data_IF_122532517786
#
_entry.id   IF_122532517786
#
_cell.length_a   1.000
_cell.length_b   1.000
_cell.length_c   1.000
_cell.angle_alpha   90.00
_cell.angle_beta   90.00
_cell.angle_gamma   90.00
#
_symmetry.space_group_name_H-M   'P 1'
#
loop_
_entity.id
_entity.type
_entity.pdbx_description
1 polymer ?
#
# COMPACT_ATOMS: atom_id res chain seq x y z
N UNK A 1 -23.22 -23.08 22.65
CA UNK A 1 -22.49 -23.94 21.77
C UNK A 1 -21.48 -22.27 21.43
N UNK A 2 -20.17 -22.64 22.06
CA UNK A 2 -19.48 -21.42 21.84
C UNK A 2 -19.79 -21.03 20.23
N UNK A 3 -19.42 -19.66 19.42
CA UNK A 3 -19.43 -19.02 18.29
C UNK A 3 -17.96 -19.87 17.94
N UNK A 4 -17.87 -20.50 16.67
CA UNK A 4 -16.69 -20.41 16.01
C UNK A 4 -15.67 -19.72 15.73
N UNK A 5 -14.55 -19.09 16.10
CA UNK A 5 -13.83 -18.29 15.80
C UNK A 5 -12.61 -17.90 14.93
N UNK A 6 -12.27 -17.10 13.73
CA UNK A 6 -11.30 -16.90 13.34
C UNK A 6 -10.61 -16.23 13.39
N UNK A 7 -9.24 -16.14 12.58
CA UNK A 7 -8.25 -15.26 12.33
C UNK A 7 -8.75 -14.75 10.85
N UNK A 8 -8.34 -13.73 9.93
CA UNK A 8 -8.82 -13.50 8.94
C UNK A 8 -6.93 -12.89 8.40
N UNK A 9 -6.38 -13.65 7.27
CA UNK A 9 -5.34 -13.35 6.75
C UNK A 9 -5.81 -12.62 5.10
N UNK A 10 -5.88 -11.69 4.96
CA UNK A 10 -5.96 -11.05 3.52
C UNK A 10 -4.33 -11.02 3.18
N UNK A 11 -4.03 -11.52 1.66
CA UNK A 11 -3.03 -11.52 1.21
C UNK A 11 -3.07 -11.19 -0.22
N UNK A 12 -2.43 -9.92 -0.25
CA UNK A 12 -2.46 -9.04 -1.64
C UNK A 12 -1.28 -9.10 -2.60
N UNK A 13 -1.24 -10.33 -3.16
CA UNK A 13 0.18 -10.63 -4.08
C UNK A 13 -0.14 -9.08 -4.89
N UNK A 14 0.55 -10.20 -5.76
CA UNK A 14 1.44 -8.97 -7.24
C UNK A 14 0.58 -9.20 -8.04
N UNK A 15 0.31 -10.59 -8.48
CA UNK A 15 -0.83 -11.05 -9.67
C UNK A 15 -2.18 -11.50 -9.40
N UNK A 16 -2.79 -12.05 -7.58
CA UNK A 16 -3.74 -12.16 -7.01
C UNK A 16 -3.60 -11.91 -5.85
N UNK A 17 -4.98 -11.55 -4.98
CA UNK A 17 -5.65 -11.45 -3.97
C UNK A 17 -6.13 -12.75 -3.24
N UNK A 18 -5.64 -12.96 -1.97
CA UNK A 18 -5.57 -14.34 -1.60
C UNK A 18 -6.55 -13.96 -0.12
N UNK A 19 -7.58 -14.72 0.37
CA UNK A 19 -7.79 -14.58 1.74
C UNK A 19 -7.83 -16.11 2.34
N UNK A 20 -7.67 -16.43 3.40
CA UNK A 20 -7.16 -17.33 4.86
C UNK A 20 -7.60 -17.33 5.62
N UNK A 21 -8.84 -17.85 6.23
CA UNK A 21 -9.27 -17.76 7.73
C UNK A 21 -8.77 -19.14 8.24
N UNK A 22 -7.73 -18.98 9.56
CA UNK A 22 -7.34 -19.74 10.40
C UNK A 22 -8.13 -20.09 11.87
N UNK A 23 -8.44 -20.93 12.22
CA UNK A 23 -9.08 -21.30 13.58
C UNK A 23 -7.65 -20.89 14.91
N UNK A 24 -7.98 -20.70 15.98
CA UNK A 24 -6.95 -20.23 17.58
C UNK A 24 -6.08 -21.58 17.50
N UNK A 25 -5.99 -22.79 16.87
CA UNK A 25 -4.96 -23.79 16.91
C UNK A 25 -3.97 -23.34 15.68
N UNK A 26 -4.15 -22.23 14.58
CA UNK A 26 -3.68 -21.58 13.69
C UNK A 26 -4.01 -22.80 12.25
N UNK A 27 -4.61 -23.55 12.22
CA UNK A 27 -4.96 -24.30 11.27
C UNK A 27 -5.85 -23.56 10.05
N UNK A 28 -5.47 -23.64 8.98
CA UNK A 28 -6.41 -23.26 7.69
C UNK A 28 -7.20 -24.29 7.68
N UNK A 29 -8.69 -23.17 8.00
CA UNK A 29 -10.16 -23.66 8.00
C UNK A 29 -10.61 -23.56 6.55
N UNK A 30 -10.14 -22.38 5.65
CA UNK A 30 -10.39 -22.33 4.55
C UNK A 30 -9.76 -21.16 3.53
N UNK A 31 -9.74 -21.71 2.01
CA UNK A 31 -9.21 -20.31 1.80
C UNK A 31 -10.04 -20.15 0.30
N UNK A 32 -9.60 -18.66 -0.10
CA UNK A 32 -10.21 -18.07 -1.44
C UNK A 32 -9.09 -17.50 -2.59
N UNK A 33 -8.47 -17.49 -3.75
CA UNK A 33 -7.81 -16.85 -4.51
C UNK A 33 -8.55 -16.09 -5.92
N UNK A 34 -8.10 -15.13 -5.97
CA UNK A 34 -8.62 -14.51 -7.35
C UNK A 34 -7.63 -13.80 -8.11
N UNK A 35 -7.10 -14.18 -8.71
CA UNK A 35 -6.44 -13.23 -10.21
C UNK A 35 -7.09 -11.68 -10.76
N UNK A 36 -6.40 -10.55 -10.66
CA UNK A 36 -6.41 -9.47 -11.43
C UNK A 36 -5.55 -9.50 -12.58
N UNK A 37 -6.77 -7.80 -13.12
CA UNK A 37 -5.97 -7.49 -14.81
C UNK A 37 -4.40 -6.86 -14.27
N UNK A 38 -3.37 -7.35 -14.85
CA UNK A 38 -2.11 -6.33 -15.28
C UNK A 38 -1.94 -5.51 -16.35
N UNK A 39 -1.74 -4.18 -16.13
CA UNK A 39 -1.80 -3.70 -16.99
C UNK A 39 -0.49 -2.88 -17.38
N UNK A 40 0.08 -3.07 -18.90
CA UNK A 40 1.44 -2.90 -19.43
C UNK A 40 0.64 -1.67 -20.45
N UNK A 41 0.98 -0.31 -20.16
CA UNK A 41 0.67 0.08 -21.24
C UNK A 41 2.24 0.82 -22.48
N UNK A 42 3.11 0.78 -21.65
CA UNK A 42 4.52 0.50 -22.76
C UNK A 42 5.48 -0.40 -22.14
N UNK A 43 6.68 -0.91 -22.85
CA UNK A 43 7.78 -1.62 -22.63
C UNK A 43 8.21 -1.12 -21.37
N UNK A 44 8.62 -1.88 -20.31
CA UNK A 44 8.74 -1.69 -19.12
C UNK A 44 8.08 -1.06 -18.00
N UNK A 45 7.08 -0.68 -18.29
CA UNK A 45 5.72 -0.08 -17.60
C UNK A 45 4.90 -1.01 -17.37
N UNK A 46 4.33 -1.07 -15.84
CA UNK A 46 3.28 -1.94 -15.16
C UNK A 46 2.73 -1.31 -14.03
N UNK A 47 1.34 -1.62 -14.66
CA UNK A 47 0.23 -0.85 -13.84
C UNK A 47 -0.70 -1.36 -13.00
N UNK A 48 -1.88 -1.64 -12.61
CA UNK A 48 -2.66 -2.20 -11.64
C UNK A 48 -3.87 -1.36 -11.43
N UNK A 49 -5.12 -1.33 -11.75
CA UNK A 49 -6.66 -0.68 -11.07
C UNK A 49 -6.46 -0.69 -9.39
N UNK A 50 -6.46 0.43 -9.06
CA UNK A 50 -6.67 0.60 -7.13
C UNK A 50 -7.68 -0.41 -7.14
N UNK A 51 -8.87 -0.03 -7.71
CA UNK A 51 -10.06 -0.63 -7.43
C UNK A 51 -10.52 -2.04 -7.50
N UNK A 52 -9.71 -2.43 -8.05
CA UNK A 52 -9.95 -3.77 -8.68
C UNK A 52 -8.65 -4.65 -7.92
N UNK A 53 -7.67 -4.21 -7.41
CA UNK A 53 -7.29 -4.33 -6.01
C UNK A 53 -7.99 -4.57 -4.74
N UNK A 54 -8.75 -3.59 -4.71
CA UNK A 54 -9.85 -3.17 -3.57
C UNK A 54 -10.72 -4.33 -3.76
N UNK A 55 -11.65 -4.61 -5.13
CA UNK A 55 -13.13 -5.08 -5.19
C UNK A 55 -12.33 -7.01 -5.25
N UNK A 56 -11.35 -7.16 -5.96
CA UNK A 56 -10.93 -8.63 -5.75
C UNK A 56 -10.09 -8.87 -4.52
N UNK A 57 -9.65 -8.26 -3.24
CA UNK A 57 -9.54 -8.56 -2.35
C UNK A 57 -10.40 -9.03 -1.46
N UNK A 58 -11.80 -8.11 -1.38
CA UNK A 58 -13.34 -8.35 -1.13
C UNK A 58 -13.51 -9.36 -1.09
N UNK A 59 -13.60 -9.69 -2.86
CA UNK A 59 -14.40 -11.01 -3.01
C UNK A 59 -14.21 -12.27 -2.48
N UNK A 60 -12.52 -12.25 -2.40
CA UNK A 60 -12.00 -13.65 -1.64
C UNK A 60 -12.04 -13.86 -0.18
N UNK A 61 -12.10 -12.10 0.37
CA UNK A 61 -12.26 -12.21 1.56
C UNK A 61 -14.13 -12.78 1.91
N UNK A 62 -15.16 -12.55 1.56
CA UNK A 62 -16.07 -12.98 1.40
C UNK A 62 -17.01 -14.63 0.99
N UNK A 63 -15.91 -14.59 -0.35
CA UNK A 63 -16.27 -16.01 -0.57
C UNK A 63 -15.19 -17.22 0.76
N UNK A 64 -14.80 -17.01 1.71
CA UNK A 64 -13.89 -17.29 2.35
C UNK A 64 -14.75 -17.54 3.65
N UNK A 65 -15.39 -16.31 3.55
CA UNK A 65 -16.27 -16.35 4.89
C UNK A 65 -17.63 -17.22 4.39
N UNK A 66 -18.31 -17.64 3.07
CA UNK A 66 -19.22 -18.00 2.83
C UNK A 66 -18.82 -19.60 2.68
N UNK A 67 -17.88 -20.06 2.11
CA UNK A 67 -17.92 -21.53 2.26
C UNK A 67 -17.57 -22.10 3.23
N UNK A 68 -17.46 -21.53 4.78
CA UNK A 68 -17.43 -22.01 5.63
C UNK A 68 -18.89 -21.69 6.74
N UNK A 69 -19.99 -20.52 5.90
CA UNK A 69 -21.36 -20.15 6.74
C UNK A 69 -20.41 -18.82 7.80
N UNK A 70 -19.88 -18.66 7.57
CA UNK A 70 -18.68 -17.77 8.56
C UNK A 70 -19.78 -16.38 8.46
N UNK A 71 -19.91 -15.67 9.34
CA UNK A 71 -19.90 -13.59 9.64
C UNK A 71 -19.10 -12.92 9.82
N UNK A 72 -19.30 -11.73 9.87
CA UNK A 72 -18.44 -11.34 10.67
C UNK A 72 -18.28 -10.86 12.36
N UNK A 73 -19.29 -11.66 12.66
CA UNK A 73 -19.07 -11.98 13.93
C UNK A 73 -18.22 -12.77 14.52
N UNK A 74 -18.33 -13.88 13.26
CA UNK A 74 -16.98 -14.90 13.55
C UNK A 74 -15.31 -14.57 13.51
N UNK A 75 -15.07 -13.22 12.72
CA UNK A 75 -13.41 -12.80 12.30
C UNK A 75 -13.52 -12.09 13.86
N UNK A 76 -12.31 -12.25 14.62
CA UNK A 76 -11.35 -11.79 15.70
C UNK A 76 -10.56 -10.83 15.26
N UNK A 77 -9.77 -11.36 14.21
CA UNK A 77 -8.95 -9.94 13.92
C UNK A 77 -8.60 -10.29 12.15
N UNK A 78 -8.05 -9.41 11.58
CA UNK A 78 -7.64 -8.68 10.42
C UNK A 78 -6.13 -9.01 10.35
N UNK A 79 -5.31 -9.64 10.00
CA UNK A 79 -4.47 -9.41 9.38
C UNK A 79 -3.71 -9.16 7.78
N UNK A 80 -3.52 -8.24 7.40
CA UNK A 80 -2.87 -7.80 6.16
C UNK A 80 -1.69 -7.96 5.89
N UNK A 81 -1.24 -8.59 4.56
CA UNK A 81 0.68 -8.89 3.64
C UNK A 81 -0.07 -8.28 2.32
N UNK A 82 0.84 -7.40 2.21
CA UNK A 82 0.60 -7.11 0.79
C UNK A 82 1.94 -7.00 -0.20
N UNK A 83 2.08 -7.19 -1.69
CA UNK A 83 2.77 -6.27 -2.21
C UNK A 83 3.27 -5.19 -2.13
N UNK A 84 4.74 -5.04 -1.64
CA UNK A 84 5.45 -4.02 -1.79
C UNK A 84 5.45 -2.99 -2.37
N UNK A 85 5.98 -1.97 -2.33
CA UNK A 85 6.42 -0.56 -2.43
C UNK A 85 5.67 -0.10 -3.99
N UNK A 86 4.70 -1.06 -4.41
CA UNK A 86 3.10 -0.60 -5.15
C UNK A 86 2.52 0.91 -5.00
N UNK A 87 2.69 1.71 -5.80
CA UNK A 87 2.36 3.16 -5.32
C UNK A 87 0.78 3.26 -5.44
N UNK A 88 0.08 4.32 -4.83
CA UNK A 88 -1.26 4.71 -5.21
C UNK A 88 -1.26 5.77 -4.61
N UNK A 89 -1.80 7.04 -5.16
CA UNK A 89 -2.18 8.38 -4.74
C UNK A 89 -3.60 8.29 -5.19
N UNK A 90 -4.81 9.10 -3.88
CA UNK A 90 -6.14 9.13 -4.28
C UNK A 90 -6.66 10.77 -3.97
N UNK A 91 -7.44 10.74 -3.99
CA UNK A 91 -8.02 11.91 -3.90
C UNK A 91 -8.76 11.86 -1.94
N UNK A 92 -8.37 12.93 -1.03
CA UNK A 92 -8.65 12.68 0.29
C UNK A 92 -9.76 12.34 0.17
N UNK A 93 -10.93 13.45 -0.29
CA UNK A 93 -12.19 13.74 -0.22
C UNK A 93 -13.12 12.69 -0.63
N UNK A 94 -12.96 12.04 -1.91
CA UNK A 94 -14.22 11.07 -2.98
C UNK A 94 -13.29 9.67 -2.78
N UNK A 95 -12.02 9.50 -1.96
CA UNK A 95 -11.53 8.31 -2.27
C UNK A 95 -10.88 7.90 -3.56
N UNK A 96 -10.70 8.56 -4.66
CA UNK A 96 -11.11 8.32 -6.29
C UNK A 96 -9.27 8.06 -5.99
N UNK A 97 -9.07 7.47 -6.76
CA UNK A 97 -7.25 7.35 -7.32
C UNK A 97 -7.33 8.01 -8.28
N UNK A 98 -5.93 8.61 -8.26
CA UNK A 98 -5.82 10.21 -9.88
C UNK A 98 -5.17 9.35 -10.70
N UNK A 99 -4.28 7.57 -10.38
CA UNK A 99 -3.56 7.50 -11.49
C UNK A 99 -3.78 5.91 -10.98
N UNK A 100 -3.63 5.17 -11.90
CA UNK A 100 -2.95 3.61 -11.67
C UNK A 100 -2.30 3.79 -10.59
N UNK A 101 -2.61 2.05 -10.13
CA UNK A 101 -1.17 2.24 -9.26
C UNK A 101 -0.16 1.65 -9.80
N UNK A 102 0.98 2.11 -9.78
CA UNK A 102 2.13 1.58 -10.30
C UNK A 102 2.99 1.29 -9.41
N UNK A 103 3.11 -0.34 -10.39
CA UNK A 103 3.51 -1.55 -9.85
C UNK A 103 5.27 -1.38 -9.38
N UNK A 104 5.52 -2.19 -8.45
CA UNK A 104 7.01 -2.09 -7.94
C UNK A 104 8.23 -2.96 -9.17
N UNK A 105 7.67 -3.53 -10.43
CA UNK A 105 8.20 -3.39 -10.83
C UNK A 105 8.50 -3.10 -11.78
N UNK A 106 7.77 -1.80 -11.91
CA UNK A 106 7.88 -0.40 -12.91
C UNK A 106 9.03 0.05 -13.22
N UNK A 107 9.85 0.62 -14.72
CA UNK A 107 10.84 1.12 -14.73
C UNK A 107 10.73 2.52 -15.07
N UNK A 108 9.60 2.75 -14.95
CA UNK A 108 9.14 4.26 -15.65
C UNK A 108 10.16 5.63 -15.04
N UNK A 109 10.43 5.34 -13.94
CA UNK A 109 11.56 6.15 -12.99
C UNK A 109 12.83 5.81 -13.21
N UNK A 110 13.06 4.92 -13.89
CA UNK A 110 14.54 4.37 -13.62
C UNK A 110 15.68 5.59 -14.32
N UNK A 111 15.02 6.12 -15.28
CA UNK A 111 16.12 7.44 -15.65
C UNK A 111 16.14 8.43 -14.33
N UNK A 112 15.46 9.12 -13.95
CA UNK A 112 15.06 9.61 -12.64
C UNK A 112 15.89 9.56 -11.38
N UNK A 113 16.05 7.84 -11.05
CA UNK A 113 17.11 7.77 -10.19
C UNK A 113 18.84 7.50 -10.10
N UNK A 114 18.73 6.89 -12.13
CA UNK A 114 20.10 7.58 -12.21
C UNK A 114 20.41 8.70 -12.24
N UNK A 115 20.00 9.71 -12.66
CA UNK A 115 20.09 11.40 -12.56
C UNK A 115 20.77 11.63 -10.89
N UNK A 116 19.59 10.96 -10.16
CA UNK A 116 20.01 11.29 -8.80
C UNK A 116 21.54 10.71 -7.88
N UNK A 117 21.85 9.51 -8.76
CA UNK A 117 22.80 8.91 -8.34
C UNK A 117 23.86 9.53 -8.95
N UNK A 118 24.12 10.17 -10.33
CA UNK A 118 24.88 10.66 -10.99
C UNK A 118 25.33 12.05 -10.24
N UNK A 119 24.09 12.80 -9.17
CA UNK A 119 24.22 14.00 -8.85
C UNK A 119 24.61 13.71 -7.24
N UNK A 120 24.83 12.34 -7.07
CA UNK A 120 26.03 12.30 -5.86
C UNK A 120 24.69 12.13 -4.24
N UNK A 121 23.42 11.86 -4.75
CA UNK A 121 22.52 11.52 -3.77
C UNK A 121 22.31 10.00 -2.99
N UNK A 122 22.75 9.22 -3.71
CA UNK A 122 23.27 7.65 -3.52
C UNK A 122 23.57 7.27 -2.08
N UNK A 123 24.61 8.10 -2.00
CA UNK A 123 25.01 7.48 -0.65
C UNK A 123 24.18 8.05 0.72
N UNK A 124 23.65 9.12 0.69
CA UNK A 124 22.76 9.61 1.13
C UNK A 124 21.68 9.11 1.97
N UNK A 125 20.67 8.85 0.58
CA UNK A 125 19.71 7.62 0.58
C UNK A 125 19.74 6.36 1.17
N UNK A 126 21.22 5.74 0.56
CA UNK A 126 21.30 4.70 1.29
C UNK A 126 21.54 4.57 2.96
N UNK A 127 22.33 5.35 3.18
CA UNK A 127 22.61 5.69 5.02
C UNK A 127 21.19 5.67 5.83
N UNK A 128 19.90 7.07 5.12
CA UNK A 128 18.65 6.72 5.87
C UNK A 128 17.61 6.05 5.78
N UNK A 129 17.69 5.35 4.37
CA UNK A 129 16.82 4.47 4.39
C UNK A 129 17.18 2.65 4.25
N UNK A 130 18.46 2.77 3.95
CA UNK A 130 19.23 1.50 4.42
C UNK A 130 19.05 0.19 2.54
N UNK A 131 18.41 1.18 1.78
CA UNK A 131 17.93 0.90 0.49
C UNK A 131 19.06 1.50 -0.56
N UNK A 132 19.71 0.35 -1.66
CA UNK A 132 20.57 0.74 -2.60
C UNK A 132 19.12 1.95 -3.90
N UNK A 133 18.91 2.88 -4.04
CA UNK A 133 18.25 3.94 -4.93
C UNK A 133 17.70 3.20 -6.23
N UNK A 134 16.96 2.80 -6.72
CA UNK A 134 16.05 2.18 -7.44
C UNK A 134 14.71 2.55 -7.69
N UNK A 135 14.39 2.58 -9.49
CA UNK A 135 13.06 2.75 -9.82
C UNK A 135 11.98 1.78 -8.47
N UNK A 136 12.66 0.46 -8.14
CA UNK A 136 11.65 -0.55 -7.31
C UNK A 136 10.88 0.25 -6.47
N UNK A 137 11.17 1.71 -5.70
CA UNK A 137 10.69 2.05 -4.60
C UNK A 137 9.73 2.99 -4.80
N UNK A 138 8.79 3.54 -3.46
CA UNK A 138 8.10 4.05 -4.23
C UNK A 138 8.23 5.31 -4.20
N UNK A 139 9.26 5.97 -3.91
CA UNK A 139 9.32 7.64 -4.08
C UNK A 139 9.65 8.07 -5.12
N UNK A 140 10.26 7.59 -6.26
CA UNK A 140 9.96 8.21 -7.65
C UNK A 140 8.80 8.42 -8.05
N UNK A 141 7.82 6.71 -7.92
CA UNK A 141 6.88 6.76 -8.71
C UNK A 141 5.55 7.79 -8.41
N UNK A 142 5.70 8.42 -6.31
CA UNK A 142 5.04 9.00 -5.66
C UNK A 142 5.83 10.51 -6.94
N UNK A 143 6.40 11.27 -6.76
CA UNK A 143 7.13 12.25 -7.76
C UNK A 143 6.38 12.24 -8.88
N UNK A 144 6.83 10.91 -9.92
CA UNK A 144 6.14 10.73 -11.11
C UNK A 144 4.85 11.39 -11.39
N UNK A 145 4.28 10.24 -10.32
CA UNK A 145 2.45 10.65 -10.71
C UNK A 145 2.27 12.44 -10.25
N UNK A 146 2.52 12.82 -9.35
CA UNK A 146 2.30 14.37 -9.20
C UNK A 146 2.88 15.31 -10.24
N UNK A 147 3.74 15.41 -11.09
CA UNK A 147 4.31 15.59 -12.15
C UNK A 147 3.67 15.11 -13.54
N UNK A 148 3.43 13.98 -13.63
CA UNK A 148 2.21 13.67 -15.16
C UNK A 148 0.92 13.49 -14.72
N UNK A 149 0.66 13.57 -13.72
CA UNK A 149 -1.11 13.68 -13.52
C UNK A 149 -1.38 15.07 -13.51
N UNK A 150 -2.40 15.73 -14.24
CA UNK A 150 -2.72 16.97 -14.55
C UNK A 150 -3.36 17.70 -13.21
N UNK A 151 -2.87 18.17 -12.50
CA UNK A 151 -3.12 19.12 -11.21
C UNK A 151 -2.86 18.03 -9.98
N UNK A 152 -2.10 17.28 -10.17
CA UNK A 152 -1.95 16.28 -9.15
C UNK A 152 -0.94 17.10 -7.86
N UNK A 153 0.14 18.07 -8.52
CA UNK A 153 1.27 18.56 -7.94
C UNK A 153 0.29 19.42 -7.02
N UNK A 154 -0.38 20.48 -7.42
CA UNK A 154 -1.18 21.72 -6.73
C UNK A 154 -2.08 20.87 -5.73
N UNK A 155 -2.65 20.10 -6.06
CA UNK A 155 -3.90 19.33 -4.95
C UNK A 155 -2.92 18.46 -3.73
N UNK A 156 -1.77 17.78 -4.04
CA UNK A 156 -1.07 17.70 -2.81
C UNK A 156 -0.53 18.49 -2.77
N UNK A 157 0.05 19.97 -2.83
CA UNK A 157 0.34 21.21 -2.16
C UNK A 157 -0.60 21.30 -1.05
N UNK A 158 -1.85 21.16 -1.35
CA UNK A 158 -3.07 21.73 -0.70
C UNK A 158 -3.73 20.94 0.09
N UNK A 159 -3.15 19.55 0.18
CA UNK A 159 -3.16 18.49 0.88
C UNK A 159 -4.21 18.01 0.49
N UNK A 160 -4.69 17.65 -0.40
CA UNK A 160 -6.04 16.96 -1.08
C UNK A 160 -5.87 15.80 -1.32
N UNK A 161 -4.24 15.33 -1.74
CA UNK A 161 -4.39 13.80 -2.17
C UNK A 161 -3.78 13.34 -0.60
N UNK A 162 -3.90 11.75 -0.75
CA UNK A 162 -3.27 10.94 -0.05
C UNK A 162 -2.20 10.01 -1.01
N UNK A 163 -1.48 9.32 -0.37
CA UNK A 163 -0.23 8.67 -0.81
C UNK A 163 -0.61 6.68 0.44
N UNK A 164 -0.29 6.03 -0.39
CA UNK A 164 -0.23 4.69 0.59
C UNK A 164 0.35 3.68 -0.53
N UNK A 165 1.14 2.55 0.11
CA UNK A 165 0.91 1.53 -0.30
C UNK A 165 -0.19 0.44 0.00
N UNK A 166 -0.08 -0.86 -0.55
CA UNK A 166 -1.36 -1.26 -0.85
C UNK A 166 -2.08 -2.02 0.54
N UNK A 167 -1.08 -2.26 1.82
CA UNK A 167 -1.74 -2.14 3.04
C UNK A 167 -2.54 -0.57 3.19
N UNK A 168 -2.06 0.51 3.18
CA UNK A 168 -2.50 1.40 3.23
C UNK A 168 -4.00 1.83 2.49
N UNK A 169 -3.85 1.41 1.55
CA UNK A 169 -5.31 1.44 0.17
C UNK A 169 -5.81 0.72 0.78
N UNK A 170 -5.83 -0.67 1.58
CA UNK A 170 -6.81 -1.25 1.69
C UNK A 170 -7.04 -1.34 3.27
N UNK A 171 -6.39 -0.65 3.61
CA UNK A 171 -7.10 -0.14 5.21
C UNK A 171 -7.88 0.54 5.24
N UNK A 172 -7.55 2.09 4.53
CA UNK A 172 -8.67 3.11 4.14
C UNK A 172 -9.98 2.85 3.58
N UNK A 173 -9.53 1.62 2.63
CA UNK A 173 -10.88 1.11 2.12
C UNK A 173 -11.67 0.55 3.24
N UNK A 174 -10.94 -0.23 3.97
CA UNK A 174 -11.92 -1.22 4.87
C UNK A 174 -12.31 0.19 6.00
N UNK A 175 -11.91 0.72 5.97
CA UNK A 175 -12.52 1.88 7.42
C UNK A 175 -13.47 3.31 6.21
N UNK A 176 -13.45 3.42 5.19
CA UNK A 176 -14.37 4.06 4.59
C UNK A 176 -13.86 5.07 5.15
N UNK A 177 -12.37 5.47 4.64
CA UNK A 177 -11.77 6.55 4.74
C UNK A 177 -11.42 7.48 5.84
N UNK A 178 -11.81 6.49 7.06
CA UNK A 178 -11.54 7.47 8.85
C UNK A 178 -9.77 6.92 8.66
N UNK A 179 -9.07 5.78 8.67
CA UNK A 179 -7.63 5.71 8.78
C UNK A 179 -7.02 5.63 8.08
N UNK A 180 -6.12 6.61 7.95
CA UNK A 180 -4.50 7.03 6.89
C UNK A 180 -3.53 6.15 7.63
N UNK A 181 -2.91 5.07 7.57
CA UNK A 181 -2.08 4.43 8.36
C UNK A 181 -1.14 3.14 7.07
N UNK A 182 0.57 2.97 7.94
CA UNK A 182 1.03 2.10 7.19
C UNK A 182 1.95 1.39 8.21
N UNK A 183 2.92 0.08 8.18
CA UNK A 183 3.47 -0.49 9.24
C UNK A 183 5.03 -0.30 8.93
N UNK A 184 5.83 -0.18 9.71
CA UNK A 184 7.57 0.32 9.89
C UNK A 184 7.70 -0.75 8.45
N UNK A 185 7.12 -1.82 7.97
CA UNK A 185 8.13 -2.94 6.85
C UNK A 185 7.38 -2.11 5.28
N UNK A 186 6.42 -1.47 5.42
CA UNK A 186 5.75 -0.88 4.13
C UNK A 186 6.74 -0.03 3.90
N UNK A 187 6.62 1.08 4.83
CA UNK A 187 7.43 2.30 4.94
C UNK A 187 8.79 2.30 4.42
N UNK A 188 9.27 1.52 5.58
CA UNK A 188 10.84 1.24 5.08
C UNK A 188 11.24 0.79 3.76
N UNK A 189 10.17 0.31 2.90
CA UNK A 189 10.23 0.10 1.45
C UNK A 189 9.64 1.41 0.39
N UNK A 190 9.33 2.43 0.92
CA UNK A 190 9.34 3.61 0.30
C UNK A 190 10.55 4.50 -0.36
N UNK A 191 11.26 4.32 -0.26
CA UNK A 191 12.64 5.13 -0.12
C UNK A 191 12.51 6.77 0.41
N UNK A 192 11.49 6.89 1.45
CA UNK A 192 10.88 8.01 1.91
C UNK A 192 11.36 7.72 3.33
N UNK A 193 11.58 6.49 4.46
CA UNK A 193 11.77 6.56 5.43
C UNK A 193 13.37 6.64 6.22
N UNK A 194 13.38 7.05 7.06
CA UNK A 194 14.78 6.51 8.06
C UNK A 194 14.24 5.78 8.70
N UNK A 195 15.12 4.67 8.86
CA UNK A 195 15.19 3.45 9.34
C UNK A 195 15.81 3.24 10.75
N UNK A 196 16.17 4.39 10.80
CA UNK A 196 17.35 4.80 12.09
C UNK A 196 16.63 5.69 13.04
N UNK A 197 15.93 6.59 12.76
CA UNK A 197 14.88 7.44 13.57
C UNK A 197 13.45 6.85 13.45
N UNK A 198 12.67 5.82 12.41
CA UNK A 198 11.52 5.60 12.37
C UNK A 198 10.97 6.36 12.36
N UNK A 199 11.11 7.18 10.97
CA UNK A 199 9.90 8.51 10.56
C UNK A 199 10.24 8.88 8.81
N UNK A 200 9.54 9.68 9.01
CA UNK A 200 9.45 10.54 7.60
C UNK A 200 10.56 11.05 7.00
N UNK A 201 11.55 10.97 6.69
CA UNK A 201 12.70 11.66 5.72
C UNK A 201 12.63 12.84 5.60
N UNK A 202 12.55 14.20 5.95
CA UNK A 202 12.02 16.06 5.68
C UNK A 202 12.92 15.73 4.33
N UNK A 203 14.41 15.78 4.52
CA UNK A 203 15.65 15.64 3.18
C UNK A 203 15.25 15.47 2.00
N UNK A 204 14.46 13.92 2.21
CA UNK A 204 14.26 12.96 1.05
C UNK A 204 13.06 13.72 0.33
N UNK A 205 11.91 13.67 1.23
CA UNK A 205 11.19 14.38 0.94
C UNK A 205 11.10 15.63 -0.06
N UNK A 206 11.79 16.77 0.20
CA UNK A 206 12.34 18.03 -0.45
C UNK A 206 12.98 17.10 -1.63
N UNK A 207 13.78 16.43 -1.59
CA UNK A 207 14.36 16.17 -3.32
C UNK A 207 13.43 15.45 -4.21
N UNK A 208 12.36 14.84 -3.59
CA UNK A 208 11.10 14.29 -4.07
C UNK A 208 10.30 14.96 -4.35
N UNK A 209 10.30 16.60 -4.15
CA UNK A 209 9.48 17.21 -3.79
C UNK A 209 7.76 16.57 -3.40
N UNK A 210 7.94 15.31 -2.47
CA UNK A 210 6.43 14.93 -2.17
C UNK A 210 6.15 15.59 -0.82
N UNK A 211 4.62 16.35 -0.67
CA UNK A 211 4.36 17.09 0.28
C UNK A 211 3.99 16.06 1.64
N UNK A 212 4.73 16.10 2.84
CA UNK A 212 4.78 15.12 4.04
C UNK A 212 3.06 15.03 4.17
N UNK A 213 1.99 15.94 4.45
CA UNK A 213 0.89 15.34 4.46
C UNK A 213 0.02 14.66 3.23
N UNK A 214 0.56 13.80 2.58
CA UNK A 214 0.34 12.61 1.85
C UNK A 214 0.54 11.38 2.23
N UNK A 215 1.54 11.61 3.48
CA UNK A 215 1.98 10.20 4.23
C UNK A 215 1.18 10.19 4.72
N UNK A 216 1.10 8.61 5.43
CA UNK A 216 0.12 7.62 6.04
C UNK A 216 0.81 7.71 7.49
N UNK A 217 0.69 7.62 8.82
CA UNK A 217 0.73 7.12 10.19
C UNK A 217 1.25 6.22 9.88
N UNK A 218 2.88 5.85 10.59
CA UNK A 218 3.80 4.82 10.35
C UNK A 218 3.36 4.18 11.81
N UNK A 219 3.28 2.73 11.65
CA UNK A 219 3.04 1.85 13.21
C UNK A 219 3.30 0.59 13.66
N UNK A 220 3.74 0.21 13.99
CA UNK A 220 4.04 -1.27 14.89
C UNK A 220 3.18 -2.29 13.86
N UNK A 221 3.60 -3.69 12.83
CA UNK A 221 2.96 -4.12 12.30
C UNK A 221 2.26 -5.07 13.21
N UNK A 222 2.40 -5.30 14.30
CA UNK A 222 2.06 -5.93 15.10
C UNK A 222 1.02 -5.35 16.43
N UNK A 223 0.42 -3.77 16.27
CA UNK A 223 -0.23 -2.64 16.50
C UNK A 223 -1.76 -3.27 16.20
N UNK A 224 -2.34 -2.02 17.08
CA UNK A 224 -3.55 -2.25 17.04
C UNK A 224 -4.00 -0.34 15.79
N UNK A 225 -4.24 -1.24 14.61
CA UNK A 225 -4.75 -0.51 13.13
C UNK A 225 -6.09 0.31 13.66
N UNK A 226 -7.36 -0.47 13.75
CA UNK A 226 -8.21 -0.06 13.29
C UNK A 226 -9.23 -1.17 14.71
N UNK A 227 -10.47 -0.21 14.77
CA UNK A 227 -11.88 -1.94 14.69
C UNK A 227 -12.89 -1.38 13.53
N UNK A 228 -13.23 -2.72 13.50
CA UNK A 228 -14.34 -2.24 12.32
C UNK A 228 -15.41 -2.92 12.55
N UNK A 229 -15.57 -2.90 14.61
CA UNK A 229 -16.84 -2.89 15.13
C UNK A 229 -17.44 -1.53 15.11
N UNK A 230 -16.99 -0.61 14.99
CA UNK A 230 -18.19 0.81 14.27
C UNK A 230 -17.72 1.33 13.24
N UNK A 231 -18.03 0.27 12.08
CA UNK A 231 -18.03 0.79 10.68
C UNK A 231 -18.85 0.32 9.85
#
# INVERSE_FOLDING_TARGET
MQSKQYIMALDQGTTSSRCILFDHAGKIVTMAQKEFTQIYPQPGWVEQNPREIWSSQMSVAIEAMANIGASSKNIRAIGITNQRETTIVWDKKTGEPVYNAIVWQCRRTAEQIDELKEKGYGPMLQKRTGLVPDAYFSASKIAWILDHVKGAREAAEKGELLFGTVDTWLIWNLTKGAVHVTDYTNAARTMLFDIHRCCWEEEILELFRIPKEMLPEVRPSSGFFLSLIHI
#
